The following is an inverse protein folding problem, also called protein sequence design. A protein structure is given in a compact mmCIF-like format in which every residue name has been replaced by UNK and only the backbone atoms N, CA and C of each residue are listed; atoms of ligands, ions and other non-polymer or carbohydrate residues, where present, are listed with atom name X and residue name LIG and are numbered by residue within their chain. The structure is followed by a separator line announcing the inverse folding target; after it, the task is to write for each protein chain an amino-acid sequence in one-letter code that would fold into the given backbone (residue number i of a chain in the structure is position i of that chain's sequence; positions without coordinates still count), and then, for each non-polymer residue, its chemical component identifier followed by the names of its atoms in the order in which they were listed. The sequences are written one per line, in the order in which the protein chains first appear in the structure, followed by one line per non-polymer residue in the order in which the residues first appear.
data_IF_928535015235
#
_entry.id   IF_928535015235
#
_cell.length_a   1.000
_cell.length_b   1.000
_cell.length_c   1.000
_cell.angle_alpha   90.00
_cell.angle_beta   90.00
_cell.angle_gamma   90.00
#
_symmetry.space_group_name_H-M   'P 1'
#
loop_
_entity.id
_entity.type
_entity.pdbx_description
1 polymer ?
#
# COMPACT_ATOMS: atom_id res chain seq x y z
N UNK A 1 15.00 44.79 -10.14
CA UNK A 1 13.31 44.87 -9.95
C UNK A 1 12.81 43.61 -10.48
N UNK A 2 12.15 42.42 -9.69
CA UNK A 2 12.10 41.07 -9.97
C UNK A 2 11.21 40.88 -9.84
N UNK A 3 9.56 41.01 -10.40
CA UNK A 3 8.91 40.13 -9.94
C UNK A 3 8.42 39.15 -9.84
N UNK A 4 7.79 38.47 -8.96
CA UNK A 4 7.69 37.16 -8.15
C UNK A 4 6.08 37.18 -9.00
N UNK A 5 5.83 35.80 -9.75
CA UNK A 5 5.18 35.19 -9.76
C UNK A 5 4.40 34.47 -8.95
N UNK A 6 3.48 34.70 -8.25
CA UNK A 6 2.57 33.52 -7.25
C UNK A 6 1.81 32.66 -7.97
N UNK A 7 1.40 31.55 -7.34
CA UNK A 7 0.32 30.19 -8.16
C UNK A 7 -0.69 30.64 -7.85
N UNK A 8 -1.68 31.29 -8.57
CA UNK A 8 -3.16 31.72 -8.16
C UNK A 8 -4.03 30.80 -8.85
N UNK A 9 -3.65 29.81 -9.92
CA UNK A 9 -4.65 29.34 -11.03
C UNK A 9 -5.07 27.98 -10.52
N UNK A 10 -5.06 27.59 -9.08
CA UNK A 10 -5.59 25.95 -8.76
C UNK A 10 -7.07 25.53 -8.65
N UNK A 11 -7.90 27.22 -8.79
CA UNK A 11 -9.22 26.98 -9.01
C UNK A 11 -10.37 27.19 -9.90
N UNK A 12 -10.24 27.40 -10.92
CA UNK A 12 -10.90 28.25 -11.85
C UNK A 12 -11.88 27.05 -12.79
N UNK A 13 -12.09 26.23 -11.78
CA UNK A 13 -12.96 25.00 -12.82
C UNK A 13 -14.30 25.42 -11.71
N UNK A 14 -14.57 26.26 -11.08
CA UNK A 14 -16.33 26.35 -10.15
C UNK A 14 -16.94 27.98 -10.40
N UNK A 15 -16.47 28.39 -11.29
CA UNK A 15 -17.45 29.39 -11.52
C UNK A 15 -18.15 29.44 -12.91
N UNK A 16 -19.39 28.46 -12.33
CA UNK A 16 -20.67 28.43 -12.85
C UNK A 16 -21.51 29.69 -12.86
N UNK A 17 -21.45 30.83 -13.61
CA UNK A 17 -22.37 31.50 -13.65
C UNK A 17 -22.59 32.07 -15.67
N UNK A 18 -23.79 32.26 -16.19
CA UNK A 18 -24.02 33.58 -16.68
C UNK A 18 -25.63 32.58 -16.91
N UNK A 19 -26.47 33.79 -16.53
CA UNK A 19 -28.09 33.58 -16.74
C UNK A 19 -28.64 34.32 -17.28
N UNK A 20 -29.19 33.63 -18.39
CA UNK A 20 -29.92 34.04 -19.37
C UNK A 20 -31.67 34.81 -18.71
N UNK A 21 -32.45 35.49 -19.47
CA UNK A 21 -33.39 36.44 -18.62
C UNK A 21 -34.52 35.73 -18.09
N UNK A 22 -35.13 36.12 -17.24
CA UNK A 22 -36.39 35.76 -16.85
C UNK A 22 -37.75 36.41 -17.79
N UNK A 23 -38.39 35.59 -18.12
CA UNK A 23 -39.96 36.27 -18.82
C UNK A 23 -40.78 35.04 -17.57
N UNK A 24 -41.71 35.93 -16.94
CA UNK A 24 -42.92 35.73 -16.56
C UNK A 24 -44.27 35.30 -17.68
N UNK A 25 -44.60 33.57 -16.80
CA UNK A 25 -46.43 33.89 -17.49
C UNK A 25 -46.94 32.55 -16.09
N UNK A 26 -47.79 32.89 -15.82
CA UNK A 26 -48.73 32.70 -14.44
C UNK A 26 -49.13 31.16 -15.15
N UNK A 27 -49.94 30.62 -13.92
CA UNK A 27 -50.37 29.40 -13.72
C UNK A 27 -50.47 27.98 -13.30
N UNK A 28 -50.91 28.01 -11.93
CA UNK A 28 -51.71 26.80 -10.93
C UNK A 28 -52.92 26.98 -11.31
N UNK A 29 -53.80 26.04 -11.27
CA UNK A 29 -53.37 24.92 -10.87
C UNK A 29 -53.99 23.08 -11.06
N UNK A 30 -53.74 22.74 -10.41
CA UNK A 30 -54.42 21.58 -10.37
C UNK A 30 -55.49 20.81 -11.24
N UNK A 31 -55.23 19.25 -11.74
CA UNK A 31 -56.17 18.21 -11.44
C UNK A 31 -55.66 17.12 -11.61
N UNK A 32 -55.76 16.28 -10.85
CA UNK A 32 -56.61 14.73 -10.53
C UNK A 32 -55.53 13.41 -11.71
N UNK A 33 -55.65 12.47 -9.85
CA UNK A 33 -55.08 10.89 -10.74
C UNK A 33 -56.71 10.05 -11.11
N UNK A 34 -56.83 9.18 -11.77
CA UNK A 34 -55.78 8.47 -11.37
C UNK A 34 -55.42 7.52 -12.43
N UNK A 35 -54.77 6.01 -12.71
CA UNK A 35 -54.40 5.36 -13.48
C UNK A 35 -53.38 4.09 -13.53
N UNK A 36 -53.38 3.19 -13.30
CA UNK A 36 -52.56 1.89 -13.98
C UNK A 36 -51.96 1.72 -15.38
N UNK A 37 -50.60 1.53 -15.36
CA UNK A 37 -50.43 0.91 -16.66
C UNK A 37 -48.87 0.79 -16.70
N UNK A 38 -48.50 -0.45 -16.64
CA UNK A 38 -47.38 -1.53 -16.64
C UNK A 38 -46.87 -0.84 -18.40
N UNK A 39 -45.26 -0.34 -17.98
CA UNK A 39 -45.07 0.24 -19.31
C UNK A 39 -43.23 0.39 -19.08
N UNK A 40 -41.98 -0.54 -19.20
CA UNK A 40 -41.35 -1.02 -19.68
C UNK A 40 -40.88 0.64 -20.48
N UNK A 41 -40.13 1.16 -20.30
CA UNK A 41 -38.93 1.93 -21.13
C UNK A 41 -38.32 1.71 -20.86
N UNK A 42 -37.02 1.29 -21.62
CA UNK A 42 -36.15 1.19 -22.34
C UNK A 42 -35.08 2.90 -21.65
N UNK A 43 -34.94 3.61 -21.29
CA UNK A 43 -34.10 4.69 -21.02
C UNK A 43 -32.43 4.23 -20.83
N UNK A 44 -32.30 4.27 -22.63
CA UNK A 44 -30.64 4.09 -22.58
C UNK A 44 -30.08 5.21 -22.08
N UNK A 45 -29.54 5.01 -20.86
CA UNK A 45 -28.28 5.95 -20.37
C UNK A 45 -27.43 5.88 -21.33
N UNK A 46 -26.86 7.17 -21.47
CA UNK A 46 -25.81 7.83 -22.20
C UNK A 46 -24.60 7.23 -21.43
N UNK A 47 -23.77 6.40 -22.00
CA UNK A 47 -22.49 6.59 -21.28
C UNK A 47 -21.46 7.02 -20.55
N UNK A 48 -21.92 7.02 -18.76
CA UNK A 48 -20.81 8.32 -18.02
C UNK A 48 -19.59 7.80 -18.45
N UNK A 49 -19.14 9.04 -19.13
CA UNK A 49 -16.90 8.83 -18.83
C UNK A 49 -17.14 8.58 -17.97
N UNK A 50 -16.38 7.02 -17.91
CA UNK A 50 -15.78 6.91 -16.63
C UNK A 50 -14.03 7.79 -16.74
N UNK A 51 -14.09 8.64 -15.31
CA UNK A 51 -12.98 9.11 -15.47
C UNK A 51 -11.81 7.95 -14.50
N UNK A 52 -10.76 8.02 -15.14
CA UNK A 52 -10.16 6.66 -14.81
C UNK A 52 -9.18 6.79 -13.66
N UNK A 53 -10.03 7.32 -12.65
CA UNK A 53 -9.40 7.05 -11.36
C UNK A 53 -9.90 6.10 -10.75
N UNK A 54 -9.06 4.66 -10.11
CA UNK A 54 -9.89 3.34 -9.79
C UNK A 54 -10.78 4.25 -8.50
N UNK A 55 -12.36 3.37 -8.38
CA UNK A 55 -13.01 3.72 -7.18
C UNK A 55 -12.43 2.86 -6.11
N UNK A 56 -11.70 2.05 -6.16
CA UNK A 56 -10.95 1.06 -4.78
C UNK A 56 -9.82 1.52 -4.85
N UNK A 57 -8.92 2.85 -3.99
CA UNK A 57 -7.82 2.90 -3.95
C UNK A 57 -8.03 2.24 -2.30
N UNK A 58 -7.28 1.07 -2.35
CA UNK A 58 -6.85 0.13 -1.18
C UNK A 58 -6.24 1.19 0.19
N UNK A 59 -5.05 1.51 -0.13
CA UNK A 59 -4.17 2.48 0.48
C UNK A 59 -5.35 3.56 1.49
N UNK A 60 -6.24 4.00 0.81
CA UNK A 60 -7.38 4.98 1.60
C UNK A 60 -8.11 4.30 2.91
N UNK A 61 -8.53 3.29 2.69
CA UNK A 61 -9.23 2.55 3.14
C UNK A 61 -8.55 2.13 4.37
N UNK A 62 -7.37 1.58 4.05
CA UNK A 62 -5.87 1.15 4.92
C UNK A 62 -5.75 2.08 6.12
N UNK A 63 -5.36 3.23 5.33
CA UNK A 63 -4.78 4.54 6.15
C UNK A 63 -6.14 5.39 7.10
N UNK A 64 -7.16 4.88 6.68
CA UNK A 64 -8.22 5.43 7.74
C UNK A 64 -8.60 4.31 8.91
N UNK A 65 -8.44 3.31 8.38
CA UNK A 65 -8.16 2.44 9.73
C UNK A 65 -7.27 2.36 10.49
N UNK A 66 -6.36 2.57 9.97
CA UNK A 66 -4.62 3.03 10.64
C UNK A 66 -5.01 3.86 11.58
N UNK A 67 -5.37 4.96 11.28
CA UNK A 67 -5.08 5.99 12.08
C UNK A 67 -6.53 5.93 12.69
N UNK A 68 -7.42 5.81 12.71
CA UNK A 68 -9.05 5.42 13.45
C UNK A 68 -8.46 4.26 14.70
N UNK A 69 -7.59 3.06 14.35
CA UNK A 69 -7.63 1.96 15.64
C UNK A 69 -5.95 2.79 16.40
N UNK A 70 -5.25 3.90 15.57
CA UNK A 70 -4.38 4.49 16.54
C UNK A 70 -5.01 5.47 17.69
N UNK A 71 -5.99 6.61 16.93
CA UNK A 71 -6.46 7.22 17.65
C UNK A 71 -7.71 6.69 18.66
N UNK A 72 -8.36 5.68 18.27
CA UNK A 72 -8.89 4.83 19.37
C UNK A 72 -7.56 4.62 20.73
N UNK A 73 -6.33 3.67 20.15
CA UNK A 73 -5.53 3.45 21.09
C UNK A 73 -4.77 4.26 22.13
N UNK A 74 -4.16 5.22 21.29
CA UNK A 74 -4.14 6.27 22.45
C UNK A 74 -4.77 6.94 23.15
N UNK A 75 -6.27 7.29 22.98
CA UNK A 75 -7.33 8.00 23.45
C UNK A 75 -7.49 6.83 24.81
N UNK A 76 -7.85 5.58 24.30
CA UNK A 76 -7.95 4.76 25.71
C UNK A 76 -7.01 4.15 26.22
N UNK A 77 -5.82 3.48 25.70
CA UNK A 77 -5.24 2.66 26.21
C UNK A 77 -3.66 4.22 27.07
N UNK A 78 -3.15 4.67 26.14
CA UNK A 78 -2.65 6.36 26.46
C UNK A 78 -3.22 6.92 27.11
N UNK A 79 -4.32 7.42 27.42
CA UNK A 79 -4.81 8.13 28.56
C UNK A 79 -5.06 9.85 27.54
N UNK A 80 -4.45 10.02 26.43
CA UNK A 80 -4.15 11.25 25.76
C UNK A 80 -5.60 11.94 25.67
N UNK A 81 -5.54 12.93 26.25
CA UNK A 81 -7.49 13.78 25.97
C UNK A 81 -7.41 14.80 25.17
N UNK A 82 -5.87 15.33 24.71
CA UNK A 82 -5.97 16.13 23.90
C UNK A 82 -5.65 16.16 22.15
N UNK A 83 -6.03 15.80 21.28
CA UNK A 83 -5.98 15.35 19.73
C UNK A 83 -5.95 16.39 19.03
N UNK A 84 -5.17 16.78 18.44
CA UNK A 84 -4.94 17.32 17.19
C UNK A 84 -5.22 16.98 15.73
N UNK A 85 -5.87 17.20 14.36
CA UNK A 85 -5.77 16.83 13.30
C UNK A 85 -5.12 17.94 12.39
N UNK A 86 -4.28 17.58 11.80
CA UNK A 86 -3.41 18.76 10.91
C UNK A 86 -4.06 18.55 9.60
N UNK A 87 -4.30 19.58 8.64
CA UNK A 87 -4.65 19.42 7.73
C UNK A 87 -6.08 18.83 7.57
N UNK A 88 -6.94 19.05 8.25
CA UNK A 88 -8.54 18.18 8.73
C UNK A 88 -9.37 17.99 7.97
N UNK A 89 -8.90 19.32 6.45
CA UNK A 89 -9.97 18.95 5.76
C UNK A 89 -11.07 18.55 5.52
N UNK A 90 -11.66 17.14 5.35
CA UNK A 90 -13.21 16.37 5.39
C UNK A 90 -12.79 15.33 6.41
N UNK A 91 -11.96 15.23 7.18
CA UNK A 91 -12.06 14.46 7.79
C UNK A 91 -13.53 14.55 9.06
N UNK A 92 -13.98 13.33 9.26
CA UNK A 92 -15.37 13.35 10.01
C UNK A 92 -14.78 12.40 11.67
N UNK A 93 -13.80 12.16 11.92
CA UNK A 93 -13.13 11.32 13.23
C UNK A 93 -14.09 12.34 14.65
N UNK A 94 -13.84 13.47 14.54
CA UNK A 94 -14.60 14.10 15.85
C UNK A 94 -15.75 13.52 15.79
N UNK A 95 -16.84 13.54 14.30
CA UNK A 95 -18.51 13.19 14.84
C UNK A 95 -18.55 11.61 14.20
N UNK A 96 -17.61 10.95 14.38
CA UNK A 96 -17.67 9.18 14.64
C UNK A 96 -17.08 8.28 15.10
N UNK A 97 -15.92 8.80 15.86
CA UNK A 97 -15.47 8.19 16.80
C UNK A 97 -16.03 8.40 18.32
N UNK A 98 -15.34 7.23 19.07
CA UNK A 98 -15.96 6.75 20.22
C UNK A 98 -15.32 7.77 21.64
N UNK A 99 -14.82 9.16 21.34
CA UNK A 99 -13.94 9.35 22.46
C UNK A 99 -14.11 9.50 24.02
N UNK A 100 -12.93 9.04 24.60
CA UNK A 100 -13.15 9.19 26.16
C UNK A 100 -13.97 10.39 26.97
N UNK A 101 -14.53 10.23 27.42
CA UNK A 101 -14.78 11.77 28.57
C UNK A 101 -13.71 12.45 28.54
N UNK A 102 -14.51 14.04 28.50
CA UNK A 102 -12.82 14.64 28.41
C UNK A 102 -11.61 15.34 27.56
N UNK A 103 -12.55 14.25 26.92
CA UNK A 103 -11.29 14.63 24.95
C UNK A 103 -11.77 15.66 24.26
N UNK A 104 -10.73 16.78 23.98
CA UNK A 104 -10.71 17.52 22.94
C UNK A 104 -10.26 17.50 21.75
N UNK A 105 -10.79 17.98 21.23
CA UNK A 105 -9.95 17.45 18.77
C UNK A 105 -10.01 18.56 18.64
N UNK A 106 -9.04 18.88 18.46
CA UNK A 106 -8.33 20.43 17.57
C UNK A 106 -8.51 19.70 15.87
N UNK A 107 -9.21 20.85 15.12
CA UNK A 107 -9.05 20.18 13.64
C UNK A 107 -8.53 21.88 12.87
N UNK A 108 -7.48 21.50 12.48
CA UNK A 108 -6.45 22.58 11.94
C UNK A 108 -6.19 22.64 10.50
N UNK A 109 -7.11 23.87 10.03
CA UNK A 109 -7.03 23.69 8.22
C UNK A 109 -7.22 25.23 7.64
N UNK A 110 -7.14 25.74 6.96
CA UNK A 110 -7.64 26.32 6.52
C UNK A 110 -8.97 27.31 6.45
N UNK A 111 -9.35 28.39 6.98
CA UNK A 111 -11.09 28.65 7.42
C UNK A 111 -12.20 27.97 6.62
N UNK A 112 -11.76 28.48 4.99
CA UNK A 112 -12.70 27.85 4.02
C UNK A 112 -13.04 26.50 3.97
N UNK A 113 -12.28 25.37 4.37
CA UNK A 113 -12.35 24.06 4.31
C UNK A 113 -13.28 23.89 5.38
N UNK A 114 -12.59 24.15 6.38
CA UNK A 114 -12.98 24.03 8.20
C UNK A 114 -14.80 24.53 7.68
N UNK A 115 -15.05 25.96 7.12
CA UNK A 115 -16.91 26.31 7.08
C UNK A 115 -17.05 25.56 5.40
N UNK A 116 -16.67 24.51 4.79
CA UNK A 116 -17.39 24.09 3.79
C UNK A 116 -17.84 22.45 4.35
N UNK A 117 -17.11 22.04 5.35
CA UNK A 117 -16.97 20.91 5.80
C UNK A 117 -18.36 21.37 7.06
N UNK A 118 -18.41 22.07 7.51
CA UNK A 118 -19.56 22.62 8.29
C UNK A 118 -20.89 22.38 7.83
N UNK A 119 -20.68 23.35 6.73
CA UNK A 119 -22.49 23.40 5.69
C UNK A 119 -22.93 21.94 5.08
N UNK A 120 -21.81 20.68 5.00
CA UNK A 120 -21.49 19.84 4.84
C UNK A 120 -23.09 18.59 5.90
N UNK A 121 -22.59 19.51 6.72
CA UNK A 121 -22.50 18.46 8.49
C UNK A 121 -24.07 19.28 8.63
N UNK A 122 -24.41 20.81 8.60
CA UNK A 122 -25.60 20.82 9.04
C UNK A 122 -26.85 20.26 8.87
N UNK A 123 -27.31 20.01 7.52
CA UNK A 123 -28.47 18.69 7.31
C UNK A 123 -28.50 17.39 8.14
N UNK A 124 -27.88 16.91 9.32
CA UNK A 124 -27.22 15.93 9.63
C UNK A 124 -27.41 15.88 11.27
N UNK A 125 -26.55 16.86 11.60
CA UNK A 125 -26.58 17.34 12.71
C UNK A 125 -25.86 16.74 13.74
N UNK A 126 -24.67 16.03 13.37
CA UNK A 126 -24.61 15.17 14.11
C UNK A 126 -24.28 15.05 15.57
N UNK A 127 -24.33 14.55 16.99
CA UNK A 127 -24.03 14.52 18.41
C UNK A 127 -22.56 14.27 18.48
N UNK A 128 -21.68 15.15 19.28
CA UNK A 128 -20.28 14.84 19.32
C UNK A 128 -20.26 13.95 20.58
N UNK A 129 -19.07 13.42 20.40
CA UNK A 129 -18.30 12.55 21.77
C UNK A 129 -17.41 13.36 22.30
N UNK A 130 -16.96 14.41 21.82
CA UNK A 130 -16.00 14.85 22.11
C UNK A 130 -16.04 16.70 22.74
N UNK A 131 -15.55 17.28 22.89
CA UNK A 131 -15.10 18.45 23.14
C UNK A 131 -14.51 19.00 21.57
N UNK A 132 -15.13 19.76 20.78
CA UNK A 132 -14.56 19.72 19.15
C UNK A 132 -14.06 21.20 19.26
N UNK A 133 -12.91 22.16 18.85
CA UNK A 133 -12.30 22.98 18.54
C UNK A 133 -11.95 23.68 17.50
N UNK A 134 -12.51 24.17 16.37
CA UNK A 134 -11.84 24.12 14.94
C UNK A 134 -11.09 25.81 15.22
N UNK A 135 -9.49 25.57 14.51
CA UNK A 135 -9.02 26.44 14.02
C UNK A 135 -8.27 26.75 13.04
N UNK A 136 -8.52 27.75 12.24
CA UNK A 136 -8.83 28.38 11.18
C UNK A 136 -7.63 29.01 10.31
N UNK A 137 -6.41 27.95 10.04
CA UNK A 137 -4.81 28.78 9.86
C UNK A 137 -4.22 28.08 8.54
N UNK A 138 -3.69 28.70 8.18
CA UNK A 138 -2.40 28.19 6.91
C UNK A 138 -1.38 27.54 7.79
N UNK A 139 -1.16 26.60 7.69
CA UNK A 139 -0.19 25.46 8.20
C UNK A 139 0.87 25.52 7.47
N UNK A 140 1.29 26.42 6.27
CA UNK A 140 2.66 27.29 5.96
C UNK A 140 3.42 28.06 6.62
N UNK A 141 2.30 29.05 6.57
CA UNK A 141 2.36 30.32 7.61
C UNK A 141 2.59 30.30 9.25
N UNK A 142 3.81 31.47 9.70
CA UNK A 142 4.30 31.19 11.12
C UNK A 142 3.44 31.18 12.45
N UNK A 143 2.17 31.58 12.14
CA UNK A 143 1.10 32.73 13.24
C UNK A 143 0.45 31.31 13.77
N UNK A 144 0.18 29.87 13.26
CA UNK A 144 -0.75 28.91 13.82
C UNK A 144 -0.23 28.25 15.15
N UNK A 145 1.15 28.16 15.76
CA UNK A 145 0.98 27.85 17.27
C UNK A 145 0.27 28.81 18.03
N UNK A 146 0.66 30.01 17.82
CA UNK A 146 0.18 31.06 18.88
C UNK A 146 -1.86 30.86 19.17
N UNK A 147 -1.91 30.65 17.58
CA UNK A 147 -3.72 30.55 17.10
C UNK A 147 -4.57 29.47 17.92
N UNK A 148 -3.52 28.28 17.93
CA UNK A 148 -3.77 26.83 18.52
C UNK A 148 -3.64 27.01 19.89
N UNK A 149 -2.90 27.50 20.55
CA UNK A 149 -2.86 28.00 22.19
C UNK A 149 -4.18 29.05 22.57
N UNK A 150 -4.33 29.88 21.67
CA UNK A 150 -5.37 30.73 21.64
C UNK A 150 -7.01 30.16 21.96
N UNK A 151 -7.00 28.87 21.26
CA UNK A 151 -8.02 28.51 20.87
C UNK A 151 -7.85 27.44 22.13
N UNK A 152 -7.45 27.63 23.07
CA UNK A 152 -7.17 26.77 24.26
C UNK A 152 -6.64 25.41 24.34
N UNK A 153 -5.20 24.85 23.71
CA UNK A 153 -4.59 23.86 23.40
C UNK A 153 -3.76 24.08 24.58
N UNK A 154 -3.38 23.33 25.83
CA UNK A 154 -2.01 23.49 26.57
C UNK A 154 -0.89 22.80 25.98
N UNK A 155 -0.16 23.29 25.50
CA UNK A 155 1.40 22.72 25.42
C UNK A 155 2.46 21.85 26.39
N UNK A 156 2.02 22.73 28.13
CA UNK A 156 2.94 21.24 29.04
C UNK A 156 1.79 20.10 28.74
N UNK A 157 0.67 20.02 28.31
CA UNK A 157 -0.29 18.35 28.90
C UNK A 157 0.33 18.03 27.37
N UNK A 158 -0.09 16.50 27.51
CA UNK A 158 0.51 15.20 26.80
C UNK A 158 -0.60 15.05 25.44
N UNK A 159 -0.27 15.25 24.35
CA UNK A 159 -1.08 15.34 23.04
C UNK A 159 -0.79 14.30 22.07
N UNK A 160 -1.95 14.11 21.34
CA UNK A 160 -2.02 13.11 20.01
C UNK A 160 -1.91 14.07 18.99
N UNK A 161 -1.12 13.76 18.17
CA UNK A 161 -1.23 14.65 16.38
C UNK A 161 -1.11 13.69 15.19
N UNK A 162 -2.08 14.01 14.22
CA UNK A 162 -2.40 13.14 13.02
C UNK A 162 -1.90 14.23 12.24
N UNK A 163 -1.27 13.82 11.37
CA UNK A 163 -1.26 14.76 10.02
C UNK A 163 -0.75 13.34 9.09
N UNK A 164 -2.58 13.38 8.50
CA UNK A 164 -3.03 12.49 7.75
C UNK A 164 -3.02 13.03 6.25
N UNK A 165 -2.60 12.40 5.50
CA UNK A 165 -2.73 13.29 3.78
C UNK A 165 -2.46 14.36 3.16
N UNK A 166 -1.34 14.66 4.22
CA UNK A 166 -1.12 16.37 4.21
C UNK A 166 0.24 16.35 3.87
N UNK A 167 1.52 15.94 4.51
CA UNK A 167 2.71 16.60 4.67
C UNK A 167 3.36 16.45 2.75
N UNK A 168 2.43 15.32 2.07
CA UNK A 168 3.31 14.81 0.63
C UNK A 168 2.80 16.51 -0.51
N UNK A 169 1.76 17.42 0.08
CA UNK A 169 1.83 18.06 -0.51
C UNK A 169 2.42 19.39 -0.50
N UNK A 170 3.58 19.33 0.54
CA UNK A 170 4.36 20.21 0.99
C UNK A 170 5.78 20.24 0.21
N UNK A 171 6.78 21.00 0.16
CA UNK A 171 7.87 21.36 -0.50
C UNK A 171 8.67 20.97 1.26
N UNK A 172 10.06 20.35 0.95
CA UNK A 172 10.95 20.08 2.31
C UNK A 172 10.98 20.92 3.01
N UNK A 173 11.24 22.13 3.00
CA UNK A 173 11.63 23.17 4.26
C UNK A 173 10.20 23.70 4.78
N UNK A 174 8.87 23.47 4.08
CA UNK A 174 7.86 23.02 4.73
C UNK A 174 7.37 22.08 6.11
N UNK A 175 7.54 21.01 5.66
CA UNK A 175 7.71 19.75 6.19
C UNK A 175 8.11 20.11 7.55
N UNK A 176 9.74 20.77 7.38
CA UNK A 176 10.50 20.67 8.73
C UNK A 176 10.20 21.68 9.58
N UNK A 177 9.53 23.28 9.11
CA UNK A 177 9.02 23.25 9.73
C UNK A 177 7.59 22.91 10.31
N UNK A 178 7.06 22.61 9.70
CA UNK A 178 5.55 22.10 10.52
C UNK A 178 5.94 21.24 11.48
N UNK A 179 7.38 20.42 11.31
CA UNK A 179 7.25 19.16 11.93
C UNK A 179 7.86 19.62 13.74
N UNK A 180 8.64 21.05 13.26
CA UNK A 180 9.73 21.56 13.99
C UNK A 180 8.35 22.25 15.18
N UNK A 181 7.80 22.93 14.50
CA UNK A 181 6.58 23.46 15.18
C UNK A 181 5.40 22.51 16.03
N UNK A 182 5.15 21.62 15.26
CA UNK A 182 4.58 20.19 15.96
C UNK A 182 5.44 19.80 17.26
N UNK A 183 6.37 19.52 17.39
CA UNK A 183 7.58 19.19 18.10
C UNK A 183 7.55 20.23 19.61
N UNK A 184 7.16 21.65 19.30
CA UNK A 184 7.52 22.83 20.26
C UNK A 184 6.27 22.62 20.77
N UNK A 185 5.26 22.11 20.40
CA UNK A 185 3.83 22.26 21.01
C UNK A 185 3.50 20.75 21.97
N UNK A 186 4.11 19.57 21.64
CA UNK A 186 3.74 18.40 22.18
C UNK A 186 4.66 18.45 23.24
N UNK A 187 4.03 18.21 24.29
CA UNK A 187 4.67 17.52 25.80
C UNK A 187 5.75 16.53 25.37
N UNK A 188 6.80 16.19 26.43
CA UNK A 188 6.95 14.75 26.30
C UNK A 188 6.00 13.59 26.85
N UNK A 189 6.29 12.60 25.91
CA UNK A 189 5.48 11.44 26.04
C UNK A 189 4.35 12.13 24.85
N UNK A 190 4.02 12.26 24.32
CA UNK A 190 3.55 13.01 23.55
C UNK A 190 3.41 12.05 22.06
N UNK A 191 2.07 12.11 21.15
CA UNK A 191 2.42 11.28 20.30
C UNK A 191 2.07 11.44 18.69
N UNK A 192 2.40 11.38 18.15
CA UNK A 192 2.42 12.01 16.23
C UNK A 192 1.93 10.73 15.25
N UNK A 193 1.35 10.61 14.74
CA UNK A 193 0.84 10.09 13.53
C UNK A 193 0.71 10.26 12.07
N UNK A 194 1.68 9.83 11.35
CA UNK A 194 1.90 11.27 9.78
C UNK A 194 1.55 9.32 9.04
N UNK A 195 0.99 9.76 7.62
CA UNK A 195 1.29 9.18 6.45
C UNK A 195 2.68 9.55 5.75
N UNK A 196 3.13 8.90 5.03
CA UNK A 196 4.64 9.56 4.02
C UNK A 196 4.53 8.16 3.00
N UNK A 197 5.35 9.30 1.68
CA UNK A 197 5.70 8.30 1.12
C UNK A 197 7.06 8.32 0.53
N UNK A 198 7.45 7.54 -0.12
CA UNK A 198 9.30 7.27 -0.61
C UNK A 198 9.28 8.22 -1.15
N UNK A 199 10.56 8.55 -1.19
CA UNK A 199 11.15 9.96 -2.17
C UNK A 199 11.09 8.86 -3.79
N UNK A 200 11.54 7.60 -3.85
CA UNK A 200 11.42 7.07 -5.09
C UNK A 200 10.31 6.83 -5.40
N UNK A 201 8.87 6.90 -4.35
CA UNK A 201 7.70 6.80 -5.24
C UNK A 201 7.21 8.28 -5.66
N UNK A 202 8.00 9.41 -5.72
CA UNK A 202 7.37 10.66 -6.43
C UNK A 202 8.77 10.05 -7.79
N UNK A 203 9.79 9.38 -8.10
CA UNK A 203 10.85 9.45 -8.80
C UNK A 203 10.06 8.58 -9.53
N UNK A 204 9.27 7.59 -9.79
CA UNK A 204 9.27 5.76 -10.20
C UNK A 204 8.35 6.21 -11.24
N UNK A 205 9.01 5.72 -12.46
CA UNK A 205 8.13 5.68 -14.15
C UNK A 205 6.94 5.45 -13.64
N UNK A 206 6.47 4.17 -12.92
CA UNK A 206 5.04 3.67 -12.68
C UNK A 206 4.40 4.46 -12.13
N UNK A 207 5.00 5.43 -11.38
CA UNK A 207 3.72 6.45 -10.72
C UNK A 207 3.70 7.59 -11.57
N UNK A 208 4.20 7.73 -11.97
CA UNK A 208 4.38 9.16 -13.49
C UNK A 208 3.33 9.28 -13.99
N UNK A 209 2.45 8.61 -14.57
CA UNK A 209 0.97 8.89 -14.97
C UNK A 209 0.28 9.12 -13.90
N UNK A 210 -0.42 8.79 -12.56
CA UNK A 210 -0.83 8.90 -11.61
C UNK A 210 -0.19 10.25 -11.06
N UNK A 211 0.96 10.60 -10.67
CA UNK A 211 1.36 11.84 -10.44
C UNK A 211 1.17 13.08 -11.30
N UNK A 212 1.18 12.90 -12.84
CA UNK A 212 0.58 13.47 -13.40
C UNK A 212 -0.60 13.91 -13.84
N UNK A 213 -1.82 13.00 -13.47
CA UNK A 213 -2.92 13.23 -13.31
C UNK A 213 -3.55 14.26 -11.94
N UNK A 214 -2.55 13.86 -10.11
CA UNK A 214 -3.17 14.61 -9.74
C UNK A 214 -2.49 16.16 -9.65
N UNK A 215 -1.20 16.37 -10.49
CA UNK A 215 -0.99 17.81 -10.74
C UNK A 215 -1.90 18.11 -11.82
N UNK A 216 -2.32 17.92 -12.79
CA UNK A 216 -3.82 18.01 -13.91
C UNK A 216 -4.70 18.36 -12.76
N UNK A 217 -5.14 17.60 -11.77
CA UNK A 217 -6.03 17.99 -10.52
C UNK A 217 -5.56 19.52 -9.56
N UNK A 218 -4.51 19.82 -9.55
CA UNK A 218 -4.31 20.93 -8.63
C UNK A 218 -3.84 20.22 -7.58
N UNK A 219 -3.37 18.83 -7.41
CA UNK A 219 -3.34 18.52 -6.21
C UNK A 219 -1.90 17.81 -5.99
N UNK A 220 -0.47 18.84 -6.59
CA UNK A 220 0.87 17.82 -7.06
C UNK A 220 1.52 17.30 -5.80
N UNK A 221 1.77 16.38 -5.93
CA UNK A 221 2.83 15.43 -4.47
C UNK A 221 4.14 16.14 -4.66
N UNK A 222 4.52 16.61 -3.68
CA UNK A 222 5.86 17.55 -3.53
C UNK A 222 6.87 17.11 -2.50
N UNK A 223 6.27 16.39 -1.58
CA UNK A 223 6.87 15.60 -0.76
C UNK A 223 7.15 14.19 -0.41
N UNK A 224 8.50 13.48 -0.06
CA UNK A 224 8.49 12.32 -0.44
C UNK A 224 9.94 12.00 0.81
N UNK A 225 10.02 10.71 1.30
CA UNK A 225 11.60 10.67 2.27
C UNK A 225 11.39 9.07 2.33
N UNK A 226 12.75 8.32 1.64
CA UNK A 226 12.95 7.19 1.91
C UNK A 226 13.65 6.91 3.14
N UNK A 227 13.23 7.57 4.37
CA UNK A 227 14.07 7.20 5.34
C UNK A 227 13.42 7.93 6.88
N UNK A 228 11.90 7.75 6.59
CA UNK A 228 11.02 8.43 7.53
C UNK A 228 11.23 8.39 9.18
N UNK A 229 11.99 7.60 9.36
CA UNK A 229 12.26 7.52 10.67
C UNK A 229 13.50 8.08 11.15
N UNK A 230 14.31 8.52 10.34
CA UNK A 230 15.55 9.45 10.57
C UNK A 230 15.02 10.99 10.28
N UNK A 231 13.87 11.31 9.29
CA UNK A 231 13.10 12.58 9.86
C UNK A 231 12.65 12.98 10.60
N UNK A 232 11.80 12.15 11.41
CA UNK A 232 11.14 12.20 12.65
C UNK A 232 12.44 12.15 14.03
N UNK A 233 13.01 11.55 13.41
CA UNK A 233 14.41 11.25 14.59
C UNK A 233 15.16 12.74 15.14
N UNK A 234 15.27 12.97 13.66
CA UNK A 234 15.91 14.98 13.23
C UNK A 234 14.96 15.96 14.22
N UNK A 235 13.23 15.59 14.33
CA UNK A 235 12.85 16.14 14.66
C UNK A 235 11.87 16.20 16.33
N UNK A 236 12.76 15.79 17.20
CA UNK A 236 12.97 14.85 18.54
C UNK A 236 11.61 13.56 18.98
N UNK A 237 11.63 13.07 17.57
CA UNK A 237 11.03 11.70 17.83
C UNK A 237 11.00 10.87 17.72
N UNK A 238 11.07 9.67 18.39
CA UNK A 238 11.33 8.46 18.47
C UNK A 238 9.86 7.45 17.75
N UNK A 239 10.18 6.90 16.56
CA UNK A 239 9.43 6.28 15.37
C UNK A 239 9.49 5.10 14.89
N UNK A 240 8.10 4.47 15.40
CA UNK A 240 7.79 3.16 14.10
C UNK A 240 7.24 3.21 13.18
N UNK A 241 7.49 3.01 11.72
CA UNK A 241 7.03 3.10 10.79
C UNK A 241 6.67 1.64 10.19
N UNK A 242 5.66 1.36 9.73
CA UNK A 242 4.95 0.37 8.86
C UNK A 242 4.89 0.78 7.47
N UNK A 243 4.41 -0.36 6.36
CA UNK A 243 4.15 -0.01 5.63
C UNK A 243 3.12 -0.41 4.82
N UNK A 244 2.03 0.32 4.10
CA UNK A 244 1.02 -0.51 3.30
C UNK A 244 0.97 -2.48 3.17
N UNK A 245 -0.04 -2.85 3.83
CA UNK A 245 0.55 -4.12 3.55
C UNK A 245 0.99 -4.94 4.84
N UNK A 246 1.58 -4.47 5.28
CA UNK A 246 2.25 -4.98 6.98
C UNK A 246 1.32 -5.40 8.06
N UNK A 247 1.90 -6.24 9.09
CA UNK A 247 1.16 -6.32 9.91
C UNK A 247 0.43 -5.07 10.28
N UNK A 248 -0.85 -4.92 10.93
CA UNK A 248 -1.02 -4.16 10.96
C UNK A 248 -1.67 -3.02 10.57
N UNK A 249 -1.46 -2.98 9.15
CA UNK A 249 -1.30 -2.10 7.69
C UNK A 249 -1.93 -2.88 7.01
N UNK A 250 -2.70 -3.76 6.57
CA UNK A 250 -2.80 -4.54 5.41
C UNK A 250 -5.01 -4.96 5.55
N UNK A 251 -5.37 -5.61 6.36
CA UNK A 251 -6.84 -5.74 7.22
C UNK A 251 -7.38 -6.40 5.79
N UNK A 252 -6.34 -7.67 4.84
CA UNK A 252 -6.79 -8.54 4.00
C UNK A 252 -7.39 -7.57 3.16
N UNK A 253 -7.12 -6.37 3.01
CA UNK A 253 -7.65 -4.75 2.17
C UNK A 253 -6.32 -4.54 0.98
N UNK A 254 -4.65 -4.61 1.37
CA UNK A 254 -3.90 -4.46 0.36
C UNK A 254 -3.65 -5.76 -1.07
N UNK A 255 -3.79 -5.19 -2.30
CA UNK A 255 -3.89 -6.37 -3.12
C UNK A 255 -2.30 -6.86 -3.73
N UNK A 256 -1.14 -5.72 -2.62
CA UNK A 256 0.06 -5.89 -3.52
C UNK A 256 1.26 -6.42 -2.43
N UNK A 257 2.12 -7.04 -2.62
CA UNK A 257 2.99 -7.59 -1.96
C UNK A 257 3.69 -6.35 -1.01
N UNK A 258 3.74 -6.29 -0.35
CA UNK A 258 5.04 -5.24 0.52
C UNK A 258 6.32 -5.89 0.12
N UNK A 259 7.07 -4.96 -0.88
CA UNK A 259 8.87 -5.30 -0.72
C UNK A 259 9.24 -4.94 0.79
N UNK A 260 10.51 -5.76 0.92
CA UNK A 260 10.89 -5.24 2.08
C UNK A 260 11.49 -3.91 1.96
N UNK A 261 12.02 -2.99 3.24
CA UNK A 261 12.51 -2.05 3.24
C UNK A 261 14.21 -1.99 2.21
N UNK A 262 14.53 -2.80 2.87
CA UNK A 262 16.29 -2.43 2.09
C UNK A 262 16.06 -2.68 0.55
N UNK A 263 15.03 -2.84 -0.43
CA UNK A 263 15.08 -2.89 -2.03
C UNK A 263 14.77 -1.00 -2.18
N UNK A 264 15.99 -1.11 -2.83
CA UNK A 264 16.13 0.49 -3.34
C UNK A 264 15.17 1.24 -4.47
N UNK A 265 14.64 2.27 -4.70
CA UNK A 265 13.93 2.38 -5.98
C UNK A 265 12.49 2.05 -5.99
N UNK A 266 12.17 1.48 -4.56
CA UNK A 266 10.54 0.99 -4.53
C UNK A 266 9.46 1.74 -4.03
N UNK A 267 8.40 2.12 -4.64
CA UNK A 267 7.51 2.99 -4.21
C UNK A 267 6.68 2.66 -2.84
N UNK A 268 7.22 3.54 -1.30
CA UNK A 268 6.59 2.94 -0.58
C UNK A 268 5.01 3.92 -0.31
N UNK A 269 4.55 3.68 0.70
CA UNK A 269 3.36 4.15 1.48
C UNK A 269 3.65 3.96 2.78
N UNK A 270 4.03 4.71 3.75
CA UNK A 270 4.15 4.82 5.06
C UNK A 270 3.17 4.85 6.18
N UNK A 271 3.04 4.37 7.26
CA UNK A 271 2.32 5.21 8.51
C UNK A 271 3.20 4.97 9.34
N UNK A 272 3.89 6.24 9.96
CA UNK A 272 4.53 6.76 11.21
C UNK A 272 3.83 6.88 12.41
N UNK A 273 4.46 5.36 13.19
CA UNK A 273 3.39 6.12 14.51
C UNK A 273 4.71 6.64 15.60
N UNK A 274 5.01 7.86 16.22
CA UNK A 274 6.08 8.54 17.01
C UNK A 274 5.73 8.74 18.11
N UNK A 275 6.79 8.63 19.39
CA UNK A 275 6.33 9.34 20.97
C UNK A 275 7.96 10.39 21.01
N UNK A 276 7.06 11.41 21.70
CA UNK A 276 8.03 12.47 21.91
C UNK A 276 8.84 12.02 23.00
N UNK A 277 10.28 12.14 22.81
CA UNK A 277 11.45 11.79 24.01
C UNK A 277 11.54 12.77 24.47
N UNK A 278 11.51 12.66 25.61
CA UNK A 278 12.35 13.22 26.89
C UNK A 278 13.55 13.99 26.58
N UNK A 279 14.02 14.86 26.85
CA UNK A 279 14.92 16.11 26.82
C UNK A 279 16.12 14.85 27.39
N UNK A 280 16.88 14.33 26.57
CA UNK A 280 18.12 13.59 27.03
C UNK A 280 18.97 14.38 27.27
N UNK A 281 19.71 14.69 28.39
CA UNK A 281 21.03 14.91 29.16
C UNK A 281 22.10 14.53 27.98
N UNK A 282 22.92 14.57 27.94
CA UNK A 282 23.96 14.44 26.85
C UNK A 282 24.69 12.96 27.71
N UNK A 283 24.85 11.77 27.78
CA UNK A 283 25.81 10.99 28.09
C UNK A 283 25.99 9.61 26.96
N UNK A 284 27.23 9.38 26.97
CA UNK A 284 27.63 8.72 25.58
C UNK A 284 27.30 7.27 25.51
N UNK A 285 27.28 6.48 24.88
CA UNK A 285 27.53 4.95 24.31
C UNK A 285 28.80 4.80 24.58
N UNK A 286 29.36 3.68 25.31
CA UNK A 286 30.62 2.98 24.46
C UNK A 286 30.36 1.56 23.85
N UNK A 287 31.52 1.60 23.30
CA UNK A 287 31.17 0.37 22.23
C UNK A 287 32.01 -1.42 23.07
N UNK A 288 31.14 -2.48 22.65
CA UNK A 288 31.61 -3.65 23.39
C UNK A 288 31.75 -4.80 21.67
N UNK A 289 33.32 -4.75 21.37
CA UNK A 289 33.36 -6.01 20.57
C UNK A 289 33.39 -7.48 21.20
N UNK A 290 33.61 -8.60 20.46
CA UNK A 290 33.40 -10.11 21.16
C UNK A 290 33.10 -10.68 20.14
N UNK A 291 33.70 -11.48 19.07
CA UNK A 291 34.03 -12.28 18.38
C UNK A 291 34.01 -13.78 19.42
N UNK A 292 33.51 -15.31 18.90
CA UNK A 292 33.93 -15.87 18.10
C UNK A 292 33.01 -17.40 17.85
N UNK A 293 32.29 -17.33 16.77
CA UNK A 293 31.96 -19.55 16.27
C UNK A 293 31.64 -19.12 14.84
N UNK A 294 32.21 -19.80 13.88
CA UNK A 294 31.66 -19.71 12.52
C UNK A 294 31.34 -21.08 12.43
N UNK A 295 30.15 -21.38 11.48
CA UNK A 295 29.92 -22.26 11.00
C UNK A 295 30.20 -22.21 9.96
N UNK A 296 29.95 -23.72 9.45
CA UNK A 296 30.07 -24.08 7.76
C UNK A 296 29.31 -23.22 7.01
N UNK A 297 30.07 -22.78 5.94
CA UNK A 297 29.23 -21.86 4.41
C UNK A 297 27.83 -22.73 3.91
N UNK A 298 27.01 -22.36 4.14
CA UNK A 298 25.68 -22.73 3.47
C UNK A 298 25.74 -22.75 2.04
N UNK A 299 25.73 -23.48 1.25
CA UNK A 299 25.92 -23.76 -0.02
C UNK A 299 25.85 -22.80 -0.74
N UNK A 300 26.86 -22.27 -1.56
CA UNK A 300 27.08 -20.52 -2.56
C UNK A 300 25.36 -20.40 -2.70
N UNK A 301 25.07 -19.09 -2.16
CA UNK A 301 23.83 -18.47 -2.59
C UNK A 301 23.26 -18.37 -3.76
N UNK A 302 22.55 -19.11 -4.75
CA UNK A 302 22.32 -19.22 -5.71
C UNK A 302 21.95 -17.62 -6.27
N UNK A 303 22.48 -16.68 -7.05
CA UNK A 303 22.22 -15.15 -6.41
C UNK A 303 20.46 -15.24 -7.09
N UNK A 304 20.23 -13.68 -6.92
CA UNK A 304 18.98 -13.47 -7.39
C UNK A 304 18.85 -14.19 -8.84
N UNK A 305 18.08 -14.77 -9.49
CA UNK A 305 18.29 -15.19 -10.83
C UNK A 305 18.39 -14.38 -11.87
N UNK A 306 19.73 -14.58 -12.62
CA UNK A 306 19.74 -13.52 -13.90
C UNK A 306 18.44 -13.33 -14.22
N UNK A 307 17.99 -11.96 -14.82
CA UNK A 307 17.16 -11.14 -15.49
C UNK A 307 17.83 -11.38 -17.04
N UNK A 308 17.73 -13.57 -17.29
CA UNK A 308 18.05 -13.83 -18.59
C UNK A 308 17.28 -14.48 -18.71
N UNK A 309 16.52 -14.56 -20.14
CA UNK A 309 15.39 -15.70 -20.96
C UNK A 309 16.66 -16.65 -21.20
N UNK A 310 16.21 -17.85 -20.71
CA UNK A 310 16.74 -18.99 -21.17
C UNK A 310 15.62 -20.50 -21.63
N UNK A 311 16.64 -20.41 -22.97
CA UNK A 311 15.38 -21.68 -23.15
C UNK A 311 15.13 -23.10 -22.61
N UNK A 312 14.20 -23.47 -22.81
CA UNK A 312 13.68 -24.54 -22.18
C UNK A 312 14.67 -25.87 -21.87
N UNK A 313 14.96 -26.31 -20.79
CA UNK A 313 16.20 -27.21 -20.25
C UNK A 313 15.08 -28.50 -20.40
N UNK A 314 15.85 -29.67 -21.12
CA UNK A 314 14.72 -31.13 -21.42
C UNK A 314 15.01 -31.68 -19.86
N UNK A 315 15.80 -31.29 -19.34
CA UNK A 315 16.70 -31.99 -17.94
C UNK A 315 15.71 -31.55 -16.50
N UNK A 316 14.48 -30.55 -16.94
CA UNK A 316 13.24 -30.12 -15.79
C UNK A 316 12.64 -30.70 -15.34
N UNK A 317 12.07 -32.38 -15.77
CA UNK A 317 10.85 -33.37 -15.44
C UNK A 317 12.01 -34.42 -15.16
N UNK A 318 13.03 -34.85 -15.46
CA UNK A 318 13.93 -35.45 -14.58
C UNK A 318 14.53 -35.17 -13.16
N UNK A 319 14.66 -33.38 -13.18
CA UNK A 319 14.84 -32.79 -12.34
C UNK A 319 13.77 -32.96 -11.02
N UNK A 320 12.49 -32.61 -11.70
CA UNK A 320 11.29 -32.76 -11.13
C UNK A 320 11.28 -34.00 -10.04
N UNK A 321 11.54 -35.48 -10.92
CA UNK A 321 11.47 -36.38 -10.38
C UNK A 321 12.04 -36.82 -8.92
N UNK A 322 13.46 -35.63 -9.28
CA UNK A 322 14.51 -36.51 -8.23
C UNK A 322 14.15 -35.20 -7.08
N UNK A 323 13.56 -34.72 -7.23
CA UNK A 323 13.15 -33.61 -6.42
C UNK A 323 11.96 -34.42 -5.31
N UNK A 324 10.75 -35.07 -6.02
CA UNK A 324 9.71 -35.70 -5.74
C UNK A 324 9.76 -36.48 -4.72
N UNK A 325 11.03 -37.88 -5.38
CA UNK A 325 11.52 -38.93 -4.22
C UNK A 325 12.08 -38.31 -3.25
N UNK A 326 12.82 -37.27 -3.26
CA UNK A 326 13.36 -36.87 -2.11
C UNK A 326 12.18 -36.07 -1.23
N UNK A 327 11.41 -35.80 -1.42
CA UNK A 327 9.99 -35.14 -0.81
C UNK A 327 9.35 -36.14 -0.09
N UNK A 328 9.10 -37.37 -1.27
CA UNK A 328 8.29 -38.68 -0.69
C UNK A 328 9.42 -39.09 0.71
N UNK A 329 10.78 -39.28 0.37
CA UNK A 329 11.09 -39.77 1.99
C UNK A 329 11.03 -39.85 2.78
N UNK A 330 10.60 -38.14 3.22
CA UNK A 330 10.11 -37.75 4.33
C UNK A 330 8.69 -37.35 4.56
N UNK A 331 7.80 -37.11 3.31
CA UNK A 331 6.41 -37.05 3.40
C UNK A 331 6.10 -37.87 2.22
N UNK A 332 5.21 -39.34 2.20
CA UNK A 332 5.41 -39.98 1.96
C UNK A 332 4.27 -40.02 0.96
N UNK A 333 3.15 -39.53 1.62
CA UNK A 333 1.66 -39.66 1.29
C UNK A 333 1.25 -38.34 0.25
N UNK A 334 2.36 -36.92 0.08
CA UNK A 334 1.84 -35.65 -0.05
C UNK A 334 1.64 -35.88 -1.54
N UNK A 335 1.27 -35.15 -2.22
CA UNK A 335 0.86 -34.76 -3.14
C UNK A 335 1.62 -33.52 -3.68
N UNK A 336 2.44 -33.36 -4.84
CA UNK A 336 3.18 -32.57 -5.31
C UNK A 336 2.98 -32.47 -6.69
N UNK A 337 2.77 -31.34 -7.35
CA UNK A 337 2.66 -30.58 -8.45
C UNK A 337 3.91 -29.65 -9.05
N UNK A 338 4.28 -30.13 -10.31
CA UNK A 338 5.41 -29.27 -11.43
C UNK A 338 4.34 -28.58 -11.29
N UNK A 339 4.75 -26.81 -11.63
CA UNK A 339 3.56 -25.78 -11.94
C UNK A 339 4.68 -24.57 -12.78
N UNK A 340 4.30 -23.67 -13.34
CA UNK A 340 4.89 -22.25 -13.83
C UNK A 340 5.61 -22.86 -15.48
N UNK A 341 6.69 -22.15 -15.58
CA UNK A 341 6.81 -22.49 -17.01
C UNK A 341 7.76 -23.67 -17.13
N UNK A 342 8.52 -24.03 -16.35
CA UNK A 342 9.66 -25.36 -16.42
C UNK A 342 9.00 -26.57 -16.72
N UNK A 343 7.69 -26.63 -16.37
CA UNK A 343 6.57 -27.63 -16.25
C UNK A 343 6.09 -27.94 -17.88
N UNK A 344 6.10 -26.69 -18.25
CA UNK A 344 5.72 -26.88 -19.72
C UNK A 344 6.84 -27.21 -20.82
N UNK A 345 6.49 -28.28 -21.80
CA UNK A 345 7.99 -28.84 -22.59
C UNK A 345 8.48 -27.51 -23.59
N UNK A 346 9.27 -26.71 -23.78
CA UNK A 346 9.72 -26.18 -25.42
C UNK A 346 9.18 -24.83 -24.22
N UNK A 347 8.80 -24.58 -23.72
CA UNK A 347 8.17 -23.07 -22.71
C UNK A 347 9.50 -22.71 -21.96
N UNK A 348 10.48 -21.56 -22.78
CA UNK A 348 11.62 -21.27 -22.13
C UNK A 348 11.25 -20.35 -20.69
N UNK A 349 12.33 -19.88 -19.93
CA UNK A 349 12.07 -18.49 -18.83
C UNK A 349 13.26 -18.02 -17.83
N UNK A 350 12.84 -18.20 -16.58
CA UNK A 350 13.60 -17.81 -15.54
C UNK A 350 14.48 -18.79 -14.82
N UNK A 351 14.61 -19.92 -15.61
CA UNK A 351 15.17 -21.34 -14.58
C UNK A 351 14.79 -21.74 -13.33
N UNK A 352 13.61 -21.46 -12.83
CA UNK A 352 13.16 -22.31 -12.04
C UNK A 352 12.38 -23.28 -11.90
N UNK A 353 12.50 -24.31 -10.85
CA UNK A 353 11.31 -25.36 -10.72
C UNK A 353 10.03 -24.75 -9.76
N UNK A 354 8.88 -24.19 -10.35
CA UNK A 354 7.70 -23.64 -9.71
C UNK A 354 7.35 -25.07 -9.18
N UNK A 355 6.99 -25.30 -7.62
CA UNK A 355 5.96 -26.42 -7.14
C UNK A 355 5.19 -26.30 -5.95
N UNK A 356 4.00 -27.07 -6.01
CA UNK A 356 3.20 -26.40 -5.01
C UNK A 356 2.86 -28.01 -4.21
N UNK A 357 2.73 -27.90 -3.58
CA UNK A 357 1.99 -28.98 -2.58
C UNK A 357 0.96 -28.35 -1.92
N UNK A 358 -0.16 -29.21 -2.45
CA UNK A 358 -1.96 -29.08 -2.16
C UNK A 358 -1.83 -29.70 -1.08
N UNK A 359 -2.11 -29.17 -0.11
CA UNK A 359 -2.45 -29.76 1.17
C UNK A 359 -3.64 -28.86 1.94
N UNK A 360 -4.07 -29.67 2.94
CA UNK A 360 -5.51 -28.63 4.07
C UNK A 360 -4.49 -28.04 4.90
N UNK A 361 -5.05 -26.72 5.18
CA UNK A 361 -4.40 -25.79 5.64
C UNK A 361 -3.67 -25.78 7.18
N UNK A 362 -4.12 -26.66 8.19
CA UNK A 362 -3.99 -27.42 8.84
C UNK A 362 -3.07 -28.57 9.32
N UNK A 363 -1.98 -28.90 7.87
CA UNK A 363 -1.01 -29.55 7.75
C UNK A 363 0.07 -28.78 7.34
N UNK A 364 -0.44 -27.27 6.92
CA UNK A 364 1.07 -26.71 6.43
C UNK A 364 2.58 -26.22 7.15
N UNK A 365 2.62 -26.28 8.25
CA UNK A 365 3.00 -26.05 9.46
C UNK A 365 3.86 -27.21 9.64
N UNK A 366 3.09 -28.31 9.77
CA UNK A 366 3.83 -29.63 9.29
C UNK A 366 4.75 -30.12 7.82
N UNK A 367 3.86 -29.74 7.34
CA UNK A 367 4.97 -30.12 5.64
C UNK A 367 6.26 -28.97 5.76
N UNK A 368 5.87 -27.60 6.66
CA UNK A 368 6.88 -26.98 6.08
C UNK A 368 8.31 -27.31 7.23
N UNK A 369 7.90 -27.73 8.21
CA UNK A 369 9.02 -28.18 9.18
C UNK A 369 9.96 -28.99 8.59
N UNK A 370 9.13 -29.99 8.14
CA UNK A 370 9.56 -31.10 7.68
C UNK A 370 10.41 -31.24 6.28
N UNK A 371 10.12 -30.32 5.31
CA UNK A 371 10.73 -29.53 4.43
C UNK A 371 12.02 -28.47 4.69
N UNK A 372 12.04 -28.19 5.90
CA UNK A 372 13.17 -27.16 6.41
C UNK A 372 14.19 -28.67 6.62
N UNK A 373 14.00 -29.22 7.38
CA UNK A 373 14.61 -30.45 7.74
C UNK A 373 15.59 -31.24 6.59
N UNK A 374 14.36 -31.37 5.50
CA UNK A 374 15.18 -32.14 4.08
C UNK A 374 16.16 -30.80 3.59
N UNK A 375 16.61 -29.70 3.68
CA UNK A 375 17.49 -28.39 3.24
C UNK A 375 16.45 -27.81 3.05
N UNK A 376 15.55 -27.74 2.52
CA UNK A 376 14.96 -26.29 2.03
C UNK A 376 14.80 -25.56 2.99
N UNK A 377 14.97 -23.95 2.69
CA UNK A 377 15.08 -22.90 3.10
C UNK A 377 13.56 -22.23 3.41
N UNK A 378 13.34 -20.99 4.22
CA UNK A 378 12.33 -20.01 3.65
C UNK A 378 12.84 -19.55 2.91
N UNK A 379 11.99 -18.88 2.08
CA UNK A 379 12.32 -17.70 0.83
C UNK A 379 12.78 -16.78 1.98
N UNK A 380 13.20 -15.76 1.17
CA UNK A 380 13.99 -14.37 2.48
C UNK A 380 12.35 -13.86 2.63
N UNK A 381 11.07 -13.72 1.52
CA UNK A 381 10.43 -13.55 2.12
C UNK A 381 8.89 -14.25 2.46
N UNK A 382 9.33 -15.18 2.85
CA UNK A 382 8.17 -16.66 2.86
C UNK A 382 6.97 -16.28 4.00
N UNK A 383 7.31 -15.16 4.72
CA UNK A 383 6.10 -14.51 5.47
C UNK A 383 5.17 -13.82 4.64
N UNK A 384 5.29 -13.29 3.45
CA UNK A 384 4.56 -12.58 2.74
C UNK A 384 4.27 -13.53 1.63
N UNK A 385 4.72 -14.69 1.02
CA UNK A 385 4.15 -15.61 0.18
C UNK A 385 5.07 -16.87 0.45
N UNK A 386 3.74 -17.69 1.38
CA UNK A 386 4.38 -18.98 2.00
C UNK A 386 5.26 -20.01 1.24
N UNK A 387 6.31 -19.76 0.94
CA UNK A 387 7.16 -20.68 -0.03
C UNK A 387 8.57 -20.90 0.79
N UNK A 388 8.91 -21.97 -0.09
CA UNK A 388 10.46 -22.20 0.28
C UNK A 388 11.05 -22.29 -0.53
N UNK A 389 12.35 -22.12 -0.57
CA UNK A 389 13.50 -22.23 -1.68
C UNK A 389 14.04 -23.67 -1.23
N UNK A 390 14.77 -24.31 -2.44
CA UNK A 390 15.82 -25.25 -2.14
C UNK A 390 16.79 -25.16 -3.62
N UNK A 391 17.52 -26.38 -3.92
CA UNK A 391 17.90 -26.64 -5.20
C UNK A 391 17.63 -28.46 -5.13
N UNK A 392 17.96 -28.19 -6.40
CA UNK A 392 17.71 -29.97 -6.85
C UNK A 392 18.86 -30.44 -8.01
N UNK A 393 19.86 -31.32 -8.02
CA UNK A 393 20.92 -31.48 -8.93
C UNK A 393 20.70 -32.47 -9.85
N UNK A 394 20.81 -32.14 -11.36
CA UNK A 394 20.53 -33.09 -12.15
C UNK A 394 21.34 -33.03 -13.73
N UNK A 395 22.11 -34.05 -13.47
CA UNK A 395 23.41 -34.20 -14.98
C UNK A 395 23.96 -33.36 -14.86
N UNK A 396 24.74 -32.77 -13.34
CA UNK A 396 25.91 -31.92 -13.43
C UNK A 396 25.05 -30.36 -13.50
N UNK A 397 23.80 -30.45 -13.27
CA UNK A 397 23.19 -28.89 -13.31
C UNK A 397 22.25 -28.77 -11.93
N UNK A 398 22.09 -27.48 -11.66
CA UNK A 398 21.59 -27.30 -10.60
C UNK A 398 20.38 -26.36 -10.71
N UNK A 399 19.52 -26.57 -10.27
CA UNK A 399 18.07 -26.10 -10.23
C UNK A 399 17.34 -25.68 -9.12
N UNK A 400 17.21 -24.29 -9.33
CA UNK A 400 16.83 -23.74 -8.04
C UNK A 400 14.95 -24.16 -8.20
N UNK A 401 14.84 -24.22 -6.54
CA UNK A 401 13.32 -24.62 -6.73
C UNK A 401 12.39 -23.07 -5.75
N UNK A 402 11.26 -23.42 -6.38
CA UNK A 402 10.34 -22.32 -5.12
C UNK A 402 9.09 -23.06 -5.20
N UNK A 403 8.95 -23.58 -3.71
CA UNK A 403 7.57 -24.75 -3.38
C UNK A 403 6.51 -23.85 -2.63
N UNK A 404 6.10 -24.00 -3.17
CA UNK A 404 4.58 -23.20 -2.31
C UNK A 404 3.88 -24.53 -1.52
N UNK A 405 3.33 -24.38 -0.30
CA UNK A 405 2.33 -24.75 0.31
C UNK A 405 0.65 -24.37 0.70
N UNK A 406 0.10 -24.73 -0.37
CA UNK A 406 -1.19 -24.10 -0.27
C UNK A 406 -2.69 -24.91 -0.30
N UNK A 407 -3.61 -24.46 0.28
CA UNK A 407 -4.50 -25.29 0.08
C UNK A 407 -5.65 -25.80 -1.03
N UNK A 408 -5.92 -27.13 -1.36
CA UNK A 408 -6.27 -27.18 -2.78
C UNK A 408 -6.91 -26.72 -3.42
N UNK A 409 -7.65 -26.04 -2.64
CA UNK A 409 -8.69 -25.35 -3.53
C UNK A 409 -8.57 -23.59 -3.76
N UNK A 410 -7.06 -23.74 -3.19
CA UNK A 410 -6.94 -22.27 -3.77
C UNK A 410 -6.38 -22.11 -4.95
N UNK A 411 -7.05 -20.43 -4.91
CA UNK A 411 -7.38 -20.09 -6.80
C UNK A 411 -6.03 -20.42 -7.67
N UNK A 412 -4.81 -20.03 -6.88
CA UNK A 412 -3.45 -20.35 -7.86
C UNK A 412 -3.19 -21.76 -7.89
N UNK A 413 -3.43 -22.87 -6.75
CA UNK A 413 -3.59 -24.28 -7.60
C UNK A 413 -4.35 -24.83 -8.57
N UNK A 414 -5.42 -24.40 -8.34
CA UNK A 414 -6.45 -24.25 -9.84
C UNK A 414 -5.77 -23.59 -10.85
N UNK A 415 -5.25 -22.56 -10.77
CA UNK A 415 -4.84 -21.17 -11.89
C UNK A 415 -3.82 -22.20 -12.44
N UNK A 416 -2.68 -22.40 -11.62
CA UNK A 416 -1.00 -23.06 -12.53
C UNK A 416 -1.12 -24.36 -13.10
N UNK A 417 -2.21 -24.78 -12.45
CA UNK A 417 -2.72 -26.41 -12.94
C UNK A 417 -3.57 -26.47 -14.07
N UNK A 418 -4.40 -25.33 -14.30
CA UNK A 418 -4.79 -25.30 -15.76
C UNK A 418 -4.28 -23.97 -16.90
N UNK A 419 -3.34 -23.70 -16.46
CA UNK A 419 -2.51 -22.84 -17.60
C UNK A 419 -1.01 -24.14 -17.80
N UNK A 420 -0.32 -24.92 -16.87
CA UNK A 420 0.34 -25.78 -17.48
C UNK A 420 -0.75 -26.86 -18.58
N UNK A 421 -1.28 -27.39 -18.30
CA UNK A 421 -2.36 -28.26 -18.69
C UNK A 421 -2.91 -27.64 -19.79
N UNK A 422 -3.21 -26.36 -20.20
CA UNK A 422 -3.93 -25.51 -21.22
C UNK A 422 -2.75 -25.40 -22.32
N UNK A 423 -1.09 -24.83 -21.62
CA UNK A 423 -0.38 -24.47 -22.56
C UNK A 423 0.40 -25.83 -23.01
N UNK A 424 0.51 -26.99 -22.58
CA UNK A 424 0.72 -28.16 -22.94
C UNK A 424 -0.42 -28.70 -24.25
N UNK A 425 -1.39 -28.35 -24.34
CA UNK A 425 -2.03 -28.39 -24.98
C UNK A 425 -2.28 -27.75 -26.52
N UNK A 426 -2.11 -26.61 -26.43
CA UNK A 426 -1.77 -25.53 -27.24
C UNK A 426 -0.16 -25.04 -27.40
N UNK A 427 0.89 -25.73 -28.21
CA UNK A 427 1.93 -25.66 -28.01
C UNK A 427 2.28 -24.10 -28.60
N UNK A 428 1.34 -23.58 -29.60
CA UNK A 428 1.26 -22.37 -30.20
C UNK A 428 1.41 -21.16 -29.37
N UNK A 429 0.64 -20.95 -28.40
CA UNK A 429 -0.16 -20.38 -26.87
C UNK A 429 1.46 -20.38 -26.34
N UNK A 430 1.76 -21.64 -26.10
CA UNK A 430 2.86 -21.67 -25.41
C UNK A 430 3.99 -21.06 -25.88
N UNK A 431 4.33 -21.05 -26.86
CA UNK A 431 5.05 -19.89 -27.95
C UNK A 431 5.10 -18.70 -28.32
N UNK A 432 3.76 -18.37 -28.35
CA UNK A 432 3.63 -16.48 -28.01
C UNK A 432 3.78 -16.58 -26.58
N UNK A 433 3.34 -16.96 -25.61
CA UNK A 433 3.97 -16.94 -24.44
C UNK A 433 5.84 -16.59 -24.19
N UNK A 434 5.99 -17.18 -24.63
CA UNK A 434 8.04 -17.56 -24.49
C UNK A 434 7.89 -15.78 -25.19
N UNK A 435 7.81 -15.58 -26.49
CA UNK A 435 7.66 -14.11 -27.37
C UNK A 435 7.41 -12.73 -26.15
N UNK A 436 6.31 -13.10 -25.47
CA UNK A 436 6.40 -11.99 -24.27
C UNK A 436 6.69 -12.34 -22.95
N UNK A 437 7.70 -13.18 -22.76
CA UNK A 437 8.37 -13.01 -21.64
C UNK A 437 9.56 -12.58 -22.34
N UNK A 438 10.14 -12.75 -23.67
CA UNK A 438 11.49 -12.27 -23.98
C UNK A 438 11.85 -10.66 -24.14
N UNK A 439 9.91 -10.79 -24.73
CA UNK A 439 9.72 -8.94 -24.97
C UNK A 439 10.28 -8.19 -23.54
N UNK A 440 9.48 -8.93 -22.66
CA UNK A 440 9.62 -8.56 -20.83
C UNK A 440 10.88 -8.12 -21.22
N UNK A 441 12.12 -9.18 -21.30
CA UNK A 441 13.22 -8.83 -20.71
C UNK A 441 13.99 -8.40 -21.19
N UNK A 442 13.68 -8.26 -22.55
CA UNK A 442 14.69 -7.25 -23.67
C UNK A 442 14.04 -6.05 -23.94
N UNK A 443 12.96 -5.91 -23.55
CA UNK A 443 12.40 -4.65 -23.38
C UNK A 443 12.57 -3.56 -22.30
N UNK A 444 13.58 -4.16 -21.22
CA UNK A 444 14.02 -3.33 -20.29
C UNK A 444 13.58 -3.64 -19.04
N UNK A 445 12.98 -4.72 -18.71
CA UNK A 445 12.54 -5.38 -17.62
C UNK A 445 13.74 -5.47 -16.69
N UNK A 446 14.30 -4.97 -15.53
CA UNK A 446 15.17 -5.06 -14.52
C UNK A 446 15.23 -5.65 -13.42
N UNK A 447 13.73 -6.30 -13.04
CA UNK A 447 13.78 -7.10 -11.68
C UNK A 447 12.10 -8.07 -12.07
N UNK A 448 12.17 -8.43 -11.30
CA UNK A 448 10.87 -9.61 -11.10
C UNK A 448 9.65 -8.92 -11.27
N UNK A 449 9.34 -7.94 -10.72
CA UNK A 449 8.15 -7.52 -10.92
C UNK A 449 7.90 -6.58 -12.20
N UNK A 450 9.06 -6.04 -13.00
CA UNK A 450 8.66 -5.78 -14.11
C UNK A 450 8.60 -6.52 -15.25
N UNK A 451 8.97 -7.52 -14.91
CA UNK A 451 9.11 -8.66 -15.70
C UNK A 451 7.46 -9.15 -15.76
N UNK A 452 6.84 -9.61 -14.32
CA UNK A 452 5.58 -10.22 -14.37
C UNK A 452 4.73 -9.22 -14.82
N UNK A 453 4.41 -7.89 -14.41
CA UNK A 453 3.89 -6.65 -15.11
C UNK A 453 3.71 -6.83 -16.83
N UNK A 454 5.01 -7.06 -17.44
CA UNK A 454 5.01 -6.65 -18.71
C UNK A 454 4.51 -8.32 -19.34
N UNK A 455 4.18 -9.55 -19.01
CA UNK A 455 3.57 -10.60 -18.80
C UNK A 455 1.70 -10.65 -18.29
N UNK A 456 1.36 -9.40 -17.54
CA UNK A 456 0.22 -9.81 -16.87
C UNK A 456 -0.97 -9.33 -18.21
N UNK A 457 -1.04 -7.99 -18.62
CA UNK A 457 -2.00 -8.27 -19.93
C UNK A 457 -2.07 -9.28 -20.47
N UNK A 458 -1.55 -10.14 -20.86
CA UNK A 458 -1.41 -11.90 -21.96
C UNK A 458 -2.01 -12.63 -21.07
N UNK A 459 -1.55 -12.64 -20.00
CA UNK A 459 -1.76 -13.46 -18.59
C UNK A 459 -3.46 -13.32 -18.26
N UNK A 460 -3.65 -12.01 -18.27
CA UNK A 460 -5.43 -11.68 -17.70
C UNK A 460 -6.28 -12.57 -19.21
N UNK A 461 -5.82 -12.27 -20.16
CA UNK A 461 -6.55 -12.39 -21.68
C UNK A 461 -6.50 -14.06 -21.32
N UNK A 462 -5.52 -14.53 -21.39
CA UNK A 462 -5.71 -16.18 -20.89
C UNK A 462 -6.25 -16.43 -20.43
N UNK A 463 -6.35 -16.13 -19.33
CA UNK A 463 -7.01 -16.67 -18.04
C UNK A 463 -8.42 -16.49 -18.18
N UNK A 464 -8.92 -15.27 -18.84
CA UNK A 464 -10.43 -15.05 -19.13
C UNK A 464 -10.97 -16.38 -20.44
N UNK A 465 -9.97 -16.68 -21.11
CA UNK A 465 -10.19 -17.76 -22.24
C UNK A 465 -10.15 -19.11 -21.96
N UNK A 466 -9.42 -19.66 -20.64
CA UNK A 466 -9.29 -20.89 -19.90
C UNK A 466 -10.62 -20.43 -19.35
N UNK A 467 -10.92 -19.36 -18.35
CA UNK A 467 -11.91 -20.21 -17.69
C UNK A 467 -13.69 -20.33 -18.50
N UNK A 468 -13.51 -19.85 -19.75
CA UNK A 468 -14.66 -19.31 -20.80
C UNK A 468 -15.39 -20.28 -20.75
#
# INVERSE_FOLDING_TARGET
MTQRHGPDRQYRLLDGRDPGPRERAAGSPLHRHPGSGSGRRGGLRAPRRRTGVPRDNPFVVIRTRVFDDWLTWVTTEEGLRQVVIVGAGMDTRSFRLGWPAGTTVWELDRQKLLELKERCLEPIAPVLACERRTVGVDLELEDWPDRLRAAGFDSEATSAWLAEGFLVYLEEPAVDRILARITSLAAPGGRLAADLVSRDFLNHQWMAPYLAQLERLGTPWRFGTNEPEALLVRHGWRATVTEAGEEGANFGRWPWPVAPRGVPGFPRSFFADAIRAEAAGAAGVPPTAGATARPLAPAGAPGVPSMSFEDYDPGYPAAFERLVERIRSVLPIVRIEHVGSTSIPGLGGRRVLDVVIPAETAEHERIRATLLELGFADFPWAHVKPMLRGAVQHGGVDYPILLYILAPDHEYVRGWIAFREHMRRHPEEAERYAEVKRAAIYGGSTDPWSYQQAKAPYLEDLWERIRG
#
